data_IF_095139192849
#
_entry.id   IF_095139192849
#
_cell.length_a   1.000
_cell.length_b   1.000
_cell.length_c   1.000
_cell.angle_alpha   90.00
_cell.angle_beta   90.00
_cell.angle_gamma   90.00
#
_symmetry.space_group_name_H-M   'P 1'
#
loop_
_entity.id
_entity.type
_entity.pdbx_description
1 polymer ?
#
# COMPACT_ATOMS: atom_id res chain seq x y z
N UNK A 1 -31.23 -0.51 19.31
CA UNK A 1 -30.17 -0.49 19.02
C UNK A 1 -29.25 -0.62 19.67
N UNK A 2 -27.92 -1.40 19.75
CA UNK A 2 -26.92 -1.45 20.34
C UNK A 2 -25.81 -0.19 19.98
N UNK A 3 -25.73 0.32 21.19
CA UNK A 3 -24.77 1.26 21.08
C UNK A 3 -23.15 0.08 21.02
N UNK A 4 -22.09 0.52 20.08
CA UNK A 4 -20.79 0.01 20.22
C UNK A 4 -19.97 0.39 21.14
N UNK A 5 -19.33 -0.55 21.56
CA UNK A 5 -18.55 0.17 22.84
C UNK A 5 -17.10 0.40 22.74
N UNK A 6 -16.74 1.85 22.80
CA UNK A 6 -15.47 1.72 22.15
C UNK A 6 -14.40 1.27 22.08
N UNK A 7 -14.12 0.22 22.86
CA UNK A 7 -13.30 -0.82 23.40
C UNK A 7 -13.33 -2.10 22.54
N UNK A 8 -14.48 -2.27 22.15
CA UNK A 8 -15.00 -3.17 20.97
C UNK A 8 -14.22 -2.88 19.61
N UNK A 9 -14.93 -1.60 19.28
CA UNK A 9 -14.60 -0.98 18.24
C UNK A 9 -12.77 -1.09 18.10
N UNK A 10 -12.44 -0.45 18.91
CA UNK A 10 -10.83 -0.34 18.93
C UNK A 10 -10.32 -1.71 18.95
N UNK A 11 -10.80 -3.05 19.32
CA UNK A 11 -10.46 -4.14 18.81
C UNK A 11 -10.56 -4.83 18.18
N UNK A 12 -11.50 -4.86 17.48
CA UNK A 12 -11.71 -4.47 15.48
C UNK A 12 -10.74 -4.27 14.74
N UNK A 13 -10.32 -2.60 15.15
CA UNK A 13 -9.30 -2.04 14.39
C UNK A 13 -8.07 -2.63 14.65
N UNK A 14 -7.71 -3.10 15.59
CA UNK A 14 -6.42 -3.62 16.11
C UNK A 14 -6.61 -5.05 15.38
N UNK A 15 -7.61 -5.63 15.17
CA UNK A 15 -7.45 -6.94 13.80
C UNK A 15 -6.92 -6.55 12.51
N UNK A 16 -8.18 -5.53 12.23
CA UNK A 16 -7.60 -4.83 10.93
C UNK A 16 -5.90 -4.50 10.62
N UNK A 17 -5.50 -3.71 11.60
CA UNK A 17 -4.20 -3.56 11.25
C UNK A 17 -3.47 -4.29 11.79
N UNK A 18 -3.70 -5.62 12.17
CA UNK A 18 -2.45 -6.68 12.32
C UNK A 18 -2.83 -7.26 10.98
N UNK A 19 -3.80 -7.77 9.97
CA UNK A 19 -4.29 -7.83 9.13
C UNK A 19 -2.84 -6.72 8.14
N UNK A 20 -3.30 -5.80 8.17
CA UNK A 20 -2.60 -4.66 7.24
C UNK A 20 -1.08 -4.53 7.22
N UNK A 21 -0.89 -4.88 8.66
CA UNK A 21 0.65 -4.94 8.68
C UNK A 21 1.57 -5.97 8.21
N UNK A 22 0.92 -7.33 8.46
CA UNK A 22 0.85 -8.47 7.20
C UNK A 22 1.03 -8.50 5.64
N UNK A 23 0.02 -8.11 5.33
CA UNK A 23 -0.02 -7.33 3.88
C UNK A 23 1.21 -6.63 3.68
N UNK A 24 1.44 -5.07 4.39
CA UNK A 24 2.41 -4.17 3.97
C UNK A 24 3.44 -5.08 4.29
N UNK A 25 4.00 -5.85 4.74
CA UNK A 25 5.47 -6.64 5.42
C UNK A 25 5.42 -7.68 3.48
N UNK A 26 4.50 -7.89 3.43
CA UNK A 26 4.56 -9.36 1.62
C UNK A 26 4.80 -7.99 1.08
N UNK A 27 4.20 -7.20 0.69
CA UNK A 27 4.46 -5.90 -0.12
C UNK A 27 5.72 -5.72 -0.25
N UNK A 28 5.90 -5.46 0.43
CA UNK A 28 7.31 -4.55 1.02
C UNK A 28 8.88 -6.08 0.11
N UNK A 29 8.13 -7.16 0.45
CA UNK A 29 9.29 -7.69 0.43
C UNK A 29 9.10 -8.29 -1.02
N UNK A 30 7.45 -8.33 -1.96
CA UNK A 30 7.79 -8.14 -3.49
C UNK A 30 8.10 -7.05 -3.94
N UNK A 31 8.22 -5.83 -3.20
CA UNK A 31 9.02 -4.57 -3.74
C UNK A 31 10.60 -4.86 -3.73
N UNK A 32 10.90 -5.64 -2.69
CA UNK A 32 12.78 -5.85 -2.66
C UNK A 32 12.73 -6.79 -4.24
N UNK A 33 11.62 -7.82 -4.72
CA UNK A 33 12.00 -8.30 -5.25
C UNK A 33 11.74 -7.77 -6.66
N UNK A 34 11.25 -6.67 -7.29
CA UNK A 34 10.70 -6.25 -7.98
C UNK A 34 12.55 -4.85 -8.34
N UNK A 35 12.80 -4.58 -7.36
CA UNK A 35 14.05 -3.57 -7.19
C UNK A 35 15.33 -4.23 -7.00
N UNK A 36 15.42 -5.91 -7.05
CA UNK A 36 16.10 -6.53 -7.56
C UNK A 36 16.45 -6.68 -9.38
N UNK A 37 14.87 -6.96 -9.66
CA UNK A 37 14.92 -7.65 -10.87
C UNK A 37 15.38 -6.04 -12.00
N UNK A 38 14.98 -4.84 -11.63
CA UNK A 38 15.20 -3.35 -11.64
C UNK A 38 16.76 -3.27 -12.29
N UNK A 39 17.55 -3.57 -11.25
CA UNK A 39 18.90 -3.76 -10.93
C UNK A 39 19.74 -4.56 -12.12
N UNK A 40 19.30 -5.58 -11.96
CA UNK A 40 19.58 -6.56 -13.11
C UNK A 40 19.91 -5.57 -14.42
N UNK A 41 18.14 -5.50 -14.53
CA UNK A 41 17.92 -4.86 -15.87
C UNK A 41 18.41 -3.24 -16.07
N UNK A 42 19.11 -2.80 -15.19
CA UNK A 42 19.24 -0.96 -15.61
C UNK A 42 18.43 -0.50 -15.30
N UNK A 43 17.15 -0.89 -14.86
CA UNK A 43 15.91 -0.02 -15.22
C UNK A 43 15.82 0.99 -13.52
N UNK A 44 15.28 2.14 -13.96
CA UNK A 44 14.90 2.98 -12.80
C UNK A 44 13.75 2.52 -11.85
N UNK A 45 13.80 2.79 -10.68
CA UNK A 45 12.89 2.43 -9.57
C UNK A 45 11.71 3.12 -9.94
N UNK A 46 11.53 4.18 -10.19
CA UNK A 46 10.09 5.14 -10.61
C UNK A 46 9.94 4.83 -11.79
N UNK A 47 8.24 4.33 -11.67
CA UNK A 47 7.80 3.59 -13.10
C UNK A 47 6.58 4.32 -12.82
N UNK A 48 6.19 5.47 -13.87
CA UNK A 48 4.83 6.34 -13.68
C UNK A 48 3.89 5.57 -13.87
N UNK A 49 4.36 4.82 -15.14
CA UNK A 49 2.90 4.56 -15.69
C UNK A 49 1.98 3.18 -14.76
N UNK A 50 3.31 2.50 -14.24
CA UNK A 50 3.20 1.64 -13.31
C UNK A 50 2.13 1.95 -12.30
N UNK A 51 2.67 3.19 -11.62
CA UNK A 51 1.72 4.14 -10.61
C UNK A 51 0.08 4.92 -11.04
N UNK A 52 0.81 5.10 -12.18
CA UNK A 52 -0.98 5.67 -12.72
C UNK A 52 -1.99 4.65 -12.69
N UNK A 53 -1.63 3.24 -13.32
CA UNK A 53 -2.28 2.26 -13.25
C UNK A 53 -2.65 1.79 -12.13
N UNK A 54 -1.90 1.84 -11.10
CA UNK A 54 -2.20 1.23 -9.70
C UNK A 54 -3.40 1.89 -8.56
N UNK A 55 -3.04 3.56 -8.99
CA UNK A 55 -3.97 4.39 -8.95
C UNK A 55 -5.42 4.78 -9.11
N UNK A 56 -5.42 4.37 -10.57
CA UNK A 56 -6.75 4.10 -11.65
C UNK A 56 -7.56 2.92 -10.84
N UNK A 57 -6.47 1.59 -10.36
CA UNK A 57 -7.41 0.69 -9.85
C UNK A 57 -7.94 0.73 -8.59
N UNK A 58 -7.17 1.16 -7.69
CA UNK A 58 -7.37 1.66 -6.58
C UNK A 58 -8.79 2.47 -6.75
N UNK A 59 -9.07 4.17 -7.53
CA UNK A 59 -9.87 4.41 -7.75
C UNK A 59 -11.19 3.91 -8.10
N UNK A 60 -11.03 2.75 -8.86
CA UNK A 60 -12.28 1.66 -9.98
C UNK A 60 -12.66 0.97 -8.57
N UNK A 61 -11.84 0.57 -7.88
CA UNK A 61 -12.47 -0.32 -6.79
C UNK A 61 -13.12 -0.01 -5.59
N UNK A 62 -13.25 1.43 -5.18
CA UNK A 62 -13.23 2.15 -3.93
C UNK A 62 -14.38 2.81 -3.77
N UNK A 63 -15.37 2.93 -3.36
CA UNK A 63 -16.65 3.57 -3.05
C UNK A 63 -16.24 4.72 -2.72
N UNK A 64 -17.31 5.72 -3.52
CA UNK A 64 -16.72 7.75 -3.70
C UNK A 64 -16.24 8.30 -1.82
N UNK A 65 -16.74 7.45 -0.88
CA UNK A 65 -17.07 8.07 0.17
C UNK A 65 -15.73 8.11 0.72
N UNK A 66 -14.77 6.92 0.16
CA UNK A 66 -13.46 6.50 0.87
C UNK A 66 -12.32 6.31 -0.13
N UNK A 67 -13.08 6.87 -1.43
CA UNK A 67 -11.59 6.74 -2.44
C UNK A 67 -10.82 7.92 -2.67
N UNK A 68 -10.68 9.28 -2.24
CA UNK A 68 -9.67 10.28 -1.99
C UNK A 68 -9.01 9.53 -1.04
N UNK A 69 -9.23 9.19 0.52
CA UNK A 69 -8.54 8.99 1.56
C UNK A 69 -7.46 7.41 0.30
N UNK A 70 -8.36 6.18 0.55
CA UNK A 70 -7.34 5.60 -0.30
C UNK A 70 -6.76 5.51 -1.20
N UNK A 71 -6.70 6.54 -2.47
CA UNK A 71 -5.91 7.01 -2.80
C UNK A 71 -4.46 8.01 -2.46
N UNK A 72 -4.72 8.88 -1.32
CA UNK A 72 -4.19 9.49 -0.64
C UNK A 72 -2.81 8.12 0.11
N UNK A 73 -3.33 7.30 0.77
CA UNK A 73 -3.14 6.04 1.55
C UNK A 73 -1.97 5.06 0.06
N UNK A 74 -2.41 4.70 -1.01
CA UNK A 74 -1.16 4.39 -2.05
C UNK A 74 -0.25 5.09 -2.49
N UNK A 75 -0.47 6.34 -2.85
CA UNK A 75 0.21 7.15 -2.83
C UNK A 75 1.45 7.20 -2.09
N UNK A 76 1.12 6.96 -0.81
CA UNK A 76 2.15 7.41 0.27
C UNK A 76 3.11 6.07 0.52
N UNK A 77 2.34 4.97 0.52
CA UNK A 77 2.47 3.70 0.34
C UNK A 77 3.26 3.09 -0.67
N UNK A 78 3.32 3.94 -2.21
CA UNK A 78 4.08 3.76 -3.05
C UNK A 78 5.33 4.27 -2.84
N UNK A 79 5.31 5.66 -2.48
CA UNK A 79 6.74 6.18 -2.09
C UNK A 79 7.59 6.10 -0.94
N UNK A 80 7.12 4.80 -0.35
CA UNK A 80 7.68 4.15 0.93
C UNK A 80 8.37 2.95 0.34
N UNK A 81 7.57 2.54 -0.57
CA UNK A 81 8.11 1.24 -1.16
C UNK A 81 9.22 1.46 -1.92
N UNK A 82 9.34 2.83 -2.90
CA UNK A 82 10.36 3.60 -3.61
C UNK A 82 11.63 3.71 -2.65
N UNK A 83 11.48 4.32 -1.58
CA UNK A 83 12.62 4.17 -0.68
C UNK A 83 13.29 2.90 -0.57
N UNK A 84 12.46 1.95 0.22
CA UNK A 84 13.32 1.07 0.29
C UNK A 84 13.57 0.57 -1.24
N UNK A 85 12.78 0.02 -2.20
CA UNK A 85 13.85 0.24 -3.26
C UNK A 85 15.20 0.41 -3.61
N UNK A 86 15.39 1.84 -3.29
CA UNK A 86 16.58 2.50 -3.48
C UNK A 86 17.80 1.66 -2.58
N UNK A 87 17.09 1.56 -1.49
CA UNK A 87 18.49 0.74 -0.05
C UNK A 87 18.76 -0.60 -1.15
N UNK A 88 18.07 -0.99 -2.09
CA UNK A 88 18.77 -2.53 -1.83
C UNK A 88 19.27 -1.81 -3.63
N UNK A 89 18.76 -1.24 -4.22
CA UNK A 89 19.26 -0.84 -5.61
C UNK A 89 21.28 -0.37 -5.41
#
# INVERSE_FOLDING_TARGET
MEELDLRQIRRQINDVNDEMLKLFVRRMELSAKVASYKKAHNMPTLDRKREEDILQRVANCTEDEYRQYALEFFRYMMDISKQYQETIK
#
